data_IF_579463300112
#
_entry.id   IF_579463300112
#
_cell.length_a   1.000
_cell.length_b   1.000
_cell.length_c   1.000
_cell.angle_alpha   90.00
_cell.angle_beta   90.00
_cell.angle_gamma   90.00
#
_symmetry.space_group_name_H-M   'P 1'
#
loop_
_entity.id
_entity.type
_entity.pdbx_description
1 polymer ?
#
# COMPACT_ATOMS: atom_id res chain seq x y z
N UNK A 1 -35.85 17.37 -19.43
CA UNK A 1 -36.03 17.48 -17.82
C UNK A 1 -34.86 16.81 -17.46
N UNK A 2 -33.59 17.24 -17.19
CA UNK A 2 -32.40 16.62 -16.84
C UNK A 2 -32.44 16.44 -15.42
N UNK A 3 -32.59 15.32 -14.87
CA UNK A 3 -31.52 14.13 -13.87
C UNK A 3 -30.16 14.55 -13.89
N UNK A 4 -29.31 15.22 -13.14
CA UNK A 4 -27.87 15.49 -12.53
C UNK A 4 -28.06 14.11 -11.23
N UNK A 5 -27.19 13.15 -11.28
CA UNK A 5 -27.12 12.36 -10.18
C UNK A 5 -25.86 12.68 -9.58
N UNK A 6 -25.70 13.06 -8.25
CA UNK A 6 -24.41 13.86 -7.74
C UNK A 6 -23.57 12.37 -7.94
N UNK A 7 -22.03 12.47 -8.26
CA UNK A 7 -20.89 11.37 -7.92
C UNK A 7 -20.93 11.48 -6.45
N UNK A 8 -21.41 9.56 -6.51
CA UNK A 8 -21.00 9.15 -5.43
C UNK A 8 -20.05 9.24 -4.61
N UNK A 9 -20.07 9.51 -3.32
CA UNK A 9 -19.35 9.59 -2.24
C UNK A 9 -18.85 8.27 -1.78
N UNK A 10 -18.30 7.75 -2.97
CA UNK A 10 -17.35 6.62 -2.63
C UNK A 10 -16.58 6.45 -1.17
N UNK A 11 -15.85 6.08 -0.12
CA UNK A 11 -14.82 6.20 0.64
C UNK A 11 -14.01 6.12 -0.36
N UNK A 12 -12.89 7.13 -0.19
CA UNK A 12 -11.48 7.36 -0.89
C UNK A 12 -10.09 6.09 -0.26
N UNK A 13 -10.86 5.01 -0.18
CA UNK A 13 -9.79 3.81 0.11
C UNK A 13 -10.32 2.94 -0.59
N UNK A 14 -11.27 3.07 -1.36
CA UNK A 14 -11.78 1.95 -2.15
C UNK A 14 -10.41 1.14 -3.36
N UNK A 15 -9.62 2.10 -3.92
CA UNK A 15 -8.18 1.95 -4.74
C UNK A 15 -7.37 2.18 -3.98
N UNK A 16 -7.12 2.29 -2.88
CA UNK A 16 -5.85 2.50 -2.03
C UNK A 16 -5.45 0.45 -1.18
N UNK A 17 -6.45 -0.25 -1.36
CA UNK A 17 -6.33 -1.46 -0.46
C UNK A 17 -5.28 -2.50 -1.52
N UNK A 18 -5.44 -2.12 -2.68
CA UNK A 18 -4.99 -3.54 -3.40
C UNK A 18 -3.71 -3.33 -3.69
N UNK A 19 -3.09 -1.66 -3.99
CA UNK A 19 -1.55 -1.82 -4.46
C UNK A 19 -0.63 -1.40 -3.04
N UNK A 20 -0.90 -1.10 -1.86
CA UNK A 20 -0.53 -1.11 -0.52
C UNK A 20 0.02 -2.15 -0.67
N UNK A 21 -0.27 -3.99 -0.26
CA UNK A 21 0.07 -4.63 0.29
C UNK A 21 1.27 -5.55 -0.91
N UNK A 22 1.41 -5.01 -2.33
CA UNK A 22 2.17 -5.16 -3.29
C UNK A 22 3.29 -4.66 -3.10
N UNK A 23 3.41 -3.30 -2.63
CA UNK A 23 4.54 -2.84 -2.23
C UNK A 23 5.39 -2.96 -0.98
N UNK A 24 4.18 -3.03 0.20
CA UNK A 24 5.57 -3.21 1.31
C UNK A 24 5.90 -4.98 0.65
N UNK A 25 4.82 -5.85 0.25
CA UNK A 25 5.92 -6.71 0.02
C UNK A 25 7.08 -7.27 -1.26
N UNK A 26 7.01 -6.33 -1.41
CA UNK A 26 8.15 -5.84 -2.85
C UNK A 26 9.50 -5.19 -2.08
N UNK A 27 9.12 -4.07 -0.94
CA UNK A 27 9.62 -3.68 -0.04
C UNK A 27 10.62 -4.67 0.69
N UNK A 28 9.84 -5.97 1.28
CA UNK A 28 10.25 -6.71 2.83
C UNK A 28 11.50 -7.89 1.83
N UNK A 29 11.02 -8.26 0.71
CA UNK A 29 11.45 -8.87 0.09
C UNK A 29 13.45 -8.37 -0.28
N UNK A 30 13.17 -7.31 -0.54
CA UNK A 30 14.44 -6.54 -1.09
C UNK A 30 15.19 -6.45 0.45
N UNK A 31 14.76 -6.39 1.34
CA UNK A 31 14.92 -6.00 2.82
C UNK A 31 15.55 -7.37 3.39
N UNK A 32 14.89 -7.99 3.03
CA UNK A 32 15.55 -9.81 3.38
C UNK A 32 16.14 -10.56 2.79
N UNK A 33 16.80 -9.68 1.25
CA UNK A 33 18.03 -10.12 0.78
C UNK A 33 19.00 -9.70 1.50
N UNK A 34 19.23 -8.39 1.40
CA UNK A 34 19.88 -7.14 2.04
C UNK A 34 20.39 -7.45 3.73
N UNK A 35 19.64 -7.87 4.50
CA UNK A 35 19.93 -7.81 6.01
C UNK A 35 19.48 -8.97 6.24
N UNK A 36 18.16 -9.80 5.90
CA UNK A 36 18.34 -11.25 6.54
C UNK A 36 16.83 -11.12 7.00
N UNK A 37 15.75 -12.09 6.95
CA UNK A 37 14.44 -11.77 7.73
C UNK A 37 14.44 -11.47 9.43
N UNK A 38 15.31 -12.16 9.93
CA UNK A 38 15.36 -12.00 11.51
C UNK A 38 15.54 -10.43 11.51
N UNK A 39 16.76 -9.94 10.64
CA UNK A 39 17.28 -8.75 11.24
C UNK A 39 16.01 -7.51 10.60
N UNK A 40 15.06 -7.64 9.72
CA UNK A 40 14.41 -6.75 9.16
C UNK A 40 13.08 -6.35 10.50
N UNK A 41 12.68 -5.40 10.02
CA UNK A 41 11.91 -4.74 11.03
C UNK A 41 10.73 -3.87 9.94
N UNK A 42 9.23 -4.18 10.45
CA UNK A 42 8.35 -3.70 9.79
C UNK A 42 8.32 -2.49 9.60
N UNK A 43 8.78 -1.78 10.09
CA UNK A 43 8.67 0.35 10.07
C UNK A 43 10.26 0.64 8.84
N UNK A 44 10.96 -0.58 8.88
CA UNK A 44 12.08 -0.58 7.36
C UNK A 44 11.25 -0.57 5.84
N UNK A 45 10.31 -1.97 6.31
CA UNK A 45 9.63 -1.76 5.23
C UNK A 45 8.24 -1.13 4.60
N UNK A 46 8.00 -0.41 5.73
CA UNK A 46 6.96 0.58 5.35
C UNK A 46 7.62 1.43 4.94
N UNK A 47 8.31 2.71 5.60
CA UNK A 47 9.54 3.63 4.77
C UNK A 47 10.14 3.05 3.35
N UNK A 48 10.24 1.61 3.11
CA UNK A 48 10.61 1.37 1.66
C UNK A 48 9.80 1.24 0.91
N UNK A 49 8.40 1.13 1.29
CA UNK A 49 7.41 1.09 0.30
C UNK A 49 6.82 2.34 0.19
N UNK A 50 7.02 3.09 1.51
CA UNK A 50 6.37 5.07 1.28
C UNK A 50 4.88 4.54 1.79
N UNK A 51 4.99 4.00 2.76
CA UNK A 51 3.55 3.99 3.17
C UNK A 51 3.47 4.23 4.77
#
# INVERSE_FOLDING_TARGET
MTISTPPDEEPRWRRRKDARPAELLRAALDLFVEQGFAATRIESIAKRAGV
#
